data_IF_544459208993
#
_entry.id   IF_544459208993
#
_cell.length_a   1.000
_cell.length_b   1.000
_cell.length_c   1.000
_cell.angle_alpha   90.00
_cell.angle_beta   90.00
_cell.angle_gamma   90.00
#
_symmetry.space_group_name_H-M   'P 1'
#
loop_
_entity.id
_entity.type
_entity.pdbx_description
1 polymer ?
#
# COMPACT_ATOMS: atom_id res chain seq x y z
N UNK A 1 25.30 -7.69 -3.47
CA UNK A 1 24.69 -6.37 -2.65
C UNK A 1 24.05 -6.51 -2.60
N UNK A 2 23.45 -6.61 -1.27
CA UNK A 2 21.59 -6.84 -0.99
C UNK A 2 20.88 -5.47 -1.74
N UNK A 3 20.23 -6.17 -2.46
CA UNK A 3 18.92 -4.80 -3.06
C UNK A 3 18.01 -4.27 -2.18
N UNK A 4 18.08 -2.83 -1.76
CA UNK A 4 17.78 -2.23 -1.10
C UNK A 4 16.23 -1.77 -1.20
N UNK A 5 15.28 -1.47 -2.31
CA UNK A 5 14.18 -1.14 -2.06
C UNK A 5 13.32 -1.73 -3.99
N UNK A 6 12.28 -2.56 -3.47
CA UNK A 6 11.64 -2.93 -4.58
C UNK A 6 10.10 -1.76 -4.90
N UNK A 7 9.57 -1.49 -5.71
CA UNK A 7 8.61 -0.79 -6.03
C UNK A 7 7.57 -1.86 -6.51
N UNK A 8 6.44 -1.98 -5.69
CA UNK A 8 5.60 -3.41 -6.02
C UNK A 8 4.26 -2.42 -6.06
N UNK A 9 3.76 -2.63 -7.52
CA UNK A 9 2.74 -1.87 -7.97
C UNK A 9 1.46 -3.55 -8.63
N UNK A 10 0.58 -3.28 -7.65
CA UNK A 10 -0.87 -3.89 -7.75
C UNK A 10 -1.39 -3.48 -9.12
N UNK A 11 -1.60 -3.89 -10.28
CA UNK A 11 -2.53 -3.54 -11.20
C UNK A 11 -3.90 -4.53 -11.52
N UNK A 12 -4.64 -3.77 -12.41
CA UNK A 12 -5.55 -4.43 -12.90
C UNK A 12 -6.34 -3.14 -13.71
N UNK A 13 -6.14 -4.03 -15.28
CA UNK A 13 -6.92 -3.06 -15.97
C UNK A 13 -6.51 -1.37 -16.25
N UNK A 14 -4.97 -1.36 -15.76
CA UNK A 14 -4.50 -0.23 -16.29
C UNK A 14 -3.71 0.00 -17.22
N UNK A 15 -3.85 -0.67 -18.24
CA UNK A 15 -3.07 -0.65 -19.84
C UNK A 15 -2.67 0.95 -20.02
N UNK A 16 -3.47 1.94 -19.76
CA UNK A 16 -3.90 3.37 -19.96
C UNK A 16 -2.49 3.89 -19.63
N UNK A 17 -2.27 3.68 -18.18
CA UNK A 17 -1.25 4.77 -17.23
C UNK A 17 0.27 3.64 -16.69
N UNK A 18 -0.19 1.99 -16.63
CA UNK A 18 0.83 1.59 -16.30
C UNK A 18 2.30 1.63 -16.95
N UNK A 19 2.49 1.88 -18.55
CA UNK A 19 3.59 2.17 -18.46
C UNK A 19 4.41 3.81 -18.03
N UNK A 20 3.33 4.46 -18.26
CA UNK A 20 3.70 5.91 -17.32
C UNK A 20 4.92 6.08 -15.74
N UNK A 21 3.38 5.23 -15.29
CA UNK A 21 3.84 4.54 -13.32
C UNK A 21 5.58 4.09 -13.90
N UNK A 22 5.51 3.36 -14.62
CA UNK A 22 7.10 2.11 -14.79
C UNK A 22 8.05 2.98 -15.13
N UNK A 23 7.87 4.36 -16.12
CA UNK A 23 8.95 4.78 -16.55
C UNK A 23 9.47 6.06 -15.64
N UNK A 24 8.26 6.89 -14.53
CA UNK A 24 8.45 7.43 -13.76
C UNK A 24 9.38 6.83 -12.59
N UNK A 25 8.58 5.56 -11.96
CA UNK A 25 9.74 4.73 -11.01
C UNK A 25 10.83 4.64 -11.67
N UNK A 26 10.93 3.83 -12.80
CA UNK A 26 12.92 4.06 -13.52
C UNK A 26 13.31 4.80 -13.33
N UNK A 27 13.06 6.30 -13.92
CA UNK A 27 13.80 7.06 -13.95
C UNK A 27 14.40 7.83 -12.55
N UNK A 28 13.67 7.40 -11.40
CA UNK A 28 14.33 7.55 -9.84
C UNK A 28 15.40 6.11 -9.61
N UNK A 29 15.62 5.20 -10.30
CA UNK A 29 16.43 4.47 -10.07
C UNK A 29 15.77 3.13 -9.40
N UNK A 30 14.39 2.94 -9.09
CA UNK A 30 13.62 1.70 -8.65
C UNK A 30 13.79 0.75 -9.27
N UNK A 31 13.50 -0.62 -8.73
CA UNK A 31 13.85 -1.55 -9.31
C UNK A 31 11.62 -1.76 -9.48
N UNK A 32 11.58 -2.22 -10.53
CA UNK A 32 9.55 -2.14 -10.38
C UNK A 32 9.29 -3.98 -10.57
N UNK A 33 8.45 -4.17 -9.64
CA UNK A 33 7.57 -4.99 -10.27
C UNK A 33 5.99 -4.92 -10.01
N UNK A 34 5.68 -5.39 -11.07
CA UNK A 34 4.38 -5.22 -11.19
C UNK A 34 3.95 -6.50 -11.65
N UNK A 35 2.69 -6.77 -10.14
CA UNK A 35 1.61 -8.17 -10.51
C UNK A 35 0.28 -7.48 -11.03
N UNK A 36 0.20 -8.09 -11.87
CA UNK A 36 -0.91 -8.09 -12.89
C UNK A 36 -2.00 -8.83 -12.23
N UNK A 37 -3.45 -8.32 -11.53
CA UNK A 37 -4.07 -9.14 -11.16
C UNK A 37 -5.27 -9.50 -11.67
N UNK A 38 -4.74 -10.70 -13.05
CA UNK A 38 -5.40 -11.00 -13.63
C UNK A 38 -6.71 -10.19 -15.07
N UNK A 39 -5.72 -9.14 -15.26
CA UNK A 39 -6.61 -8.14 -16.12
C UNK A 39 -6.97 -8.80 -17.22
N UNK A 40 -8.24 -7.79 -17.86
CA UNK A 40 -8.77 -9.02 -19.25
C UNK A 40 -8.40 -7.92 -20.65
N UNK A 41 -7.27 -6.75 -20.02
CA UNK A 41 -6.90 -5.88 -21.21
C UNK A 41 -5.58 -6.10 -20.82
N UNK A 42 -4.90 -5.08 -21.99
CA UNK A 42 -3.11 -5.42 -22.30
C UNK A 42 -1.85 -5.18 -21.34
N UNK A 43 -2.76 -4.87 -19.95
CA UNK A 43 -1.65 -4.10 -18.75
C UNK A 43 -0.57 -4.94 -18.31
N UNK A 44 -0.60 -6.57 -18.83
CA UNK A 44 0.40 -7.17 -18.05
C UNK A 44 2.07 -6.83 -19.83
N UNK A 45 1.20 -7.17 -20.66
CA UNK A 45 1.77 -7.07 -21.44
C UNK A 45 2.53 -5.54 -22.14
N UNK A 46 1.60 -4.41 -21.68
CA UNK A 46 2.36 -3.03 -21.71
C UNK A 46 3.26 -2.91 -20.47
N UNK A 47 3.56 -3.23 -19.10
CA UNK A 47 3.97 -3.64 -18.44
C UNK A 47 5.34 -4.32 -18.38
N UNK A 48 5.59 -5.42 -19.44
CA UNK A 48 6.58 -6.32 -19.44
C UNK A 48 7.12 -5.35 -20.54
N UNK A 49 6.79 -4.68 -21.58
CA UNK A 49 7.25 -3.62 -22.65
C UNK A 49 7.96 -2.37 -22.28
N UNK A 50 7.36 -2.06 -20.95
CA UNK A 50 7.81 -1.00 -20.63
C UNK A 50 9.12 -1.06 -19.16
N UNK A 51 9.67 -2.77 -19.45
CA UNK A 51 10.51 -3.30 -18.65
C UNK A 51 10.94 -3.48 -17.26
N UNK A 52 9.24 -3.66 -16.90
CA UNK A 52 9.19 -3.82 -15.34
C UNK A 52 9.36 -5.37 -15.45
N UNK A 53 9.58 -5.76 -14.04
CA UNK A 53 9.01 -7.30 -13.30
C UNK A 53 8.15 -7.47 -13.94
N UNK A 54 7.46 -8.17 -14.35
CA UNK A 54 6.07 -8.89 -14.43
C UNK A 54 5.52 -10.35 -13.38
N UNK A 55 4.62 -10.36 -12.59
CA UNK A 55 4.04 -11.65 -12.50
C UNK A 55 2.53 -11.36 -12.83
N UNK A 56 2.01 -12.79 -13.68
CA UNK A 56 0.52 -12.27 -14.04
C UNK A 56 -0.18 -13.52 -12.92
N UNK A 57 -1.19 -13.12 -12.12
CA UNK A 57 -2.12 -13.68 -11.76
C UNK A 57 -3.20 -14.76 -12.42
N UNK A 58 -3.28 -15.53 -12.10
CA UNK A 58 -4.57 -16.50 -13.23
C UNK A 58 -5.71 -16.17 -13.81
N UNK A 59 -6.35 -15.05 -12.38
CA UNK A 59 -7.99 -14.40 -12.13
C UNK A 59 -7.64 -13.34 -11.40
N UNK A 60 -8.49 -12.66 -11.13
CA UNK A 60 -8.54 -11.61 -10.21
C UNK A 60 -9.15 -12.02 -8.91
N UNK A 61 -7.95 -11.95 -7.68
CA UNK A 61 -8.03 -12.31 -6.67
C UNK A 61 -7.91 -11.07 -5.48
N UNK A 62 -7.96 -10.24 -5.96
CA UNK A 62 -7.68 -9.14 -5.43
C UNK A 62 -6.12 -8.25 -5.01
N UNK A 63 -6.56 -6.49 -4.95
CA UNK A 63 -5.11 -6.27 -4.99
C UNK A 63 -4.35 -6.63 -3.59
N UNK A 64 -4.89 -7.40 -2.01
CA UNK A 64 -4.08 -7.97 -1.56
C UNK A 64 -3.01 -9.29 -1.26
N UNK A 65 -4.19 -10.24 -2.62
CA UNK A 65 -3.57 -11.01 -2.92
C UNK A 65 -2.19 -10.60 -3.88
N UNK A 66 -2.31 -9.63 -4.74
CA UNK A 66 -0.96 -9.35 -5.83
C UNK A 66 -0.22 -8.42 -4.71
N UNK A 67 -0.55 -7.24 -3.81
CA UNK A 67 0.73 -7.20 -2.81
C UNK A 67 1.46 -8.56 -2.26
N UNK A 68 0.36 -9.24 -1.68
CA UNK A 68 1.15 -10.77 -1.04
C UNK A 68 2.10 -11.29 -1.80
N UNK A 69 1.98 -11.15 -3.13
CA UNK A 69 2.77 -11.86 -4.19
C UNK A 69 3.96 -11.42 -4.00
N UNK A 70 3.65 -9.92 -4.72
CA UNK A 70 4.90 -8.78 -4.87
C UNK A 70 5.63 -8.56 -3.18
N UNK A 71 4.73 -8.82 -1.93
CA UNK A 71 5.96 -9.16 -0.89
C UNK A 71 6.53 -10.41 -0.88
N UNK A 72 6.20 -11.27 -1.11
CA UNK A 72 6.48 -12.77 -1.47
C UNK A 72 8.29 -13.16 -2.61
N UNK A 73 8.22 -12.29 -3.31
CA UNK A 73 9.15 -12.01 -4.18
C UNK A 73 9.93 -11.07 -3.59
N UNK A 74 9.76 -9.92 -3.39
CA UNK A 74 10.48 -9.18 -2.59
C UNK A 74 11.17 -9.92 -1.49
N UNK A 75 11.31 -10.45 -0.74
CA UNK A 75 11.26 -11.07 0.41
C UNK A 75 12.49 -12.42 -0.18
N UNK A 76 12.01 -13.28 -1.29
CA UNK A 76 12.83 -14.19 -1.66
C UNK A 76 14.15 -13.93 -2.51
N UNK A 77 13.98 -12.76 -3.18
CA UNK A 77 14.64 -12.22 -3.77
C UNK A 77 15.87 -10.83 -2.97
N UNK A 78 15.96 -11.14 -1.57
CA UNK A 78 16.52 -10.23 -0.89
C UNK A 78 16.50 -9.18 -0.27
N UNK A 79 15.30 -8.04 -0.98
CA UNK A 79 15.05 -7.10 -1.11
C UNK A 79 14.60 -6.68 0.43
N UNK A 80 15.02 -5.56 0.84
CA UNK A 80 15.30 -5.13 2.45
C UNK A 80 13.88 -4.23 3.16
N UNK A 81 13.52 -3.35 1.95
CA UNK A 81 11.74 -2.89 2.03
C UNK A 81 10.89 -2.87 0.39
N UNK A 82 10.13 -3.09 0.72
CA UNK A 82 9.19 -2.50 -0.46
C UNK A 82 8.09 -1.44 -0.62
N UNK A 83 7.93 -0.81 -1.31
CA UNK A 83 7.56 0.55 -1.75
C UNK A 83 6.10 0.12 -2.41
N UNK A 84 4.62 0.11 -1.50
CA UNK A 84 3.63 0.00 -2.24
C UNK A 84 3.14 1.31 -3.17
N UNK A 85 2.91 1.01 -4.26
CA UNK A 85 2.83 2.14 -5.64
C UNK A 85 1.85 1.79 -6.42
N UNK A 86 0.60 2.55 -6.60
CA UNK A 86 -0.99 1.81 -7.54
C UNK A 86 -0.32 1.99 -8.63
N UNK A 87 -0.68 1.84 -9.70
CA UNK A 87 -0.93 1.73 -11.29
C UNK A 87 -1.68 2.66 -11.96
N UNK A 88 -2.55 3.66 -10.96
CA UNK A 88 -2.99 4.41 -11.96
C UNK A 88 -2.38 5.99 -11.56
N UNK A 89 -1.56 5.92 -11.00
CA UNK A 89 -0.33 7.16 -11.11
C UNK A 89 -0.72 8.53 -10.22
N UNK A 90 -1.64 8.08 -9.43
CA UNK A 90 -1.74 9.00 -8.60
C UNK A 90 -0.86 9.01 -6.95
N UNK A 91 -0.35 8.22 -6.93
CA UNK A 91 0.98 8.20 -6.17
C UNK A 91 1.85 8.80 -6.51
N UNK A 92 2.55 10.15 -5.62
CA UNK A 92 3.71 11.12 -6.06
C UNK A 92 5.02 10.08 -5.79
N UNK A 93 6.04 9.45 -7.13
CA UNK A 93 7.04 8.85 -7.12
C UNK A 93 8.03 10.03 -6.41
N UNK A 94 8.05 11.36 -6.72
CA UNK A 94 9.45 12.55 -5.94
C UNK A 94 8.98 12.06 -4.11
N UNK A 95 7.69 11.12 -3.91
CA UNK A 95 7.72 11.42 -2.47
C UNK A 95 8.30 10.27 -1.78
N UNK A 96 8.65 9.38 -2.81
CA UNK A 96 8.99 7.80 -2.10
C UNK A 96 10.15 7.79 -1.91
N UNK A 97 11.48 8.53 -1.81
CA UNK A 97 12.44 8.92 -1.61
C UNK A 97 12.43 9.73 0.12
N UNK A 98 11.32 10.54 0.28
CA UNK A 98 10.85 10.84 1.38
C UNK A 98 10.50 9.88 2.36
N UNK A 99 9.57 9.08 2.08
CA UNK A 99 9.21 7.89 2.39
C UNK A 99 10.08 6.57 3.39
N UNK A 100 11.19 6.32 2.38
CA UNK A 100 12.58 5.99 2.59
C UNK A 100 13.43 6.51 3.78
N UNK A 101 13.73 7.40 3.52
CA UNK A 101 14.66 8.80 3.95
C UNK A 101 13.87 8.85 5.73
N UNK A 102 12.55 8.69 5.73
CA UNK A 102 12.19 8.41 7.10
C UNK A 102 11.94 7.50 7.32
N UNK A 103 12.54 5.96 7.22
CA UNK A 103 12.15 4.80 7.50
C UNK A 103 13.35 4.82 8.30
N UNK A 104 14.15 5.00 7.92
CA UNK A 104 15.86 5.40 7.86
C UNK A 104 15.62 5.81 9.22
N UNK A 105 15.83 6.98 9.22
CA UNK A 105 15.72 8.25 10.07
C UNK A 105 15.42 8.08 11.71
N UNK A 106 14.08 7.48 11.30
CA UNK A 106 13.08 7.13 12.29
C UNK A 106 13.32 5.70 12.75
N UNK A 107 14.08 5.09 12.09
CA UNK A 107 13.78 3.63 12.57
C UNK A 107 12.65 2.93 12.66
N UNK A 108 12.17 3.11 11.61
CA UNK A 108 10.36 2.88 11.88
C UNK A 108 10.13 1.39 10.37
N UNK A 109 9.22 0.83 10.78
CA UNK A 109 9.07 -0.74 10.61
C UNK A 109 8.18 -0.27 9.13
N UNK A 110 7.64 0.87 9.19
CA UNK A 110 5.97 1.34 8.11
C UNK A 110 6.41 2.57 8.21
N UNK A 111 6.59 3.51 6.81
CA UNK A 111 6.06 5.04 6.78
C UNK A 111 4.74 4.80 5.34
N UNK A 112 3.91 5.73 5.89
CA UNK A 112 2.53 6.09 5.24
C UNK A 112 2.62 7.28 4.66
N UNK A 113 2.36 7.41 3.18
CA UNK A 113 2.21 9.10 2.45
C UNK A 113 0.55 9.14 2.73
N UNK A 114 0.70 10.49 3.46
CA UNK A 114 -0.77 10.33 3.96
C UNK A 114 -1.71 11.88 3.05
N UNK A 115 -2.62 11.34 2.76
CA UNK A 115 -3.62 12.92 2.10
C UNK A 115 -4.14 13.94 3.04
N UNK A 116 -4.23 13.35 4.31
CA UNK A 116 -4.54 14.33 5.05
C UNK A 116 -3.66 14.63 5.91
N UNK A 117 -2.78 14.54 6.25
CA UNK A 117 -1.60 15.34 7.00
C UNK A 117 -1.26 16.78 6.51
N UNK A 118 -1.31 18.04 7.69
CA UNK A 118 -0.63 18.84 6.65
C UNK A 118 -1.56 20.26 5.89
N UNK A 119 -2.47 19.22 5.74
CA UNK A 119 -3.24 19.89 4.28
C UNK A 119 -2.96 19.15 2.71
N UNK A 120 -2.56 18.49 3.06
CA UNK A 120 -1.56 17.53 1.59
C UNK A 120 -2.79 17.33 0.45
N UNK A 121 -4.13 17.17 1.07
CA UNK A 121 -5.40 16.91 0.04
C UNK A 121 -5.94 18.23 -0.03
N UNK A 122 -6.66 17.75 -0.84
CA UNK A 122 -7.86 18.90 -0.93
C UNK A 122 -8.77 18.28 -1.20
N UNK A 123 -9.08 17.02 -0.74
CA UNK A 123 -10.40 16.34 -1.37
C UNK A 123 -11.53 16.63 -0.49
N UNK A 124 -12.69 16.98 -1.18
CA UNK A 124 -13.86 16.75 -0.63
C UNK A 124 -14.53 15.47 -0.63
N UNK A 125 -14.24 15.37 0.69
CA UNK A 125 -14.76 14.40 1.64
C UNK A 125 -16.49 14.45 1.59
N UNK A 126 -17.29 13.43 1.34
CA UNK A 126 -18.46 13.75 1.50
C UNK A 126 -18.74 13.67 3.60
N UNK A 127 -19.52 14.15 4.17
CA UNK A 127 -19.69 14.09 5.65
C UNK A 127 -19.45 12.65 6.31
N UNK A 128 -20.03 11.94 5.21
CA UNK A 128 -19.97 10.32 5.89
C UNK A 128 -19.34 9.23 5.61
N UNK A 129 -18.02 9.98 4.54
CA UNK A 129 -16.81 9.59 4.00
C UNK A 129 -15.54 10.32 5.35
N UNK A 130 -16.22 11.28 5.38
CA UNK A 130 -15.39 12.07 6.66
C UNK A 130 -15.23 11.28 8.32
N UNK A 131 -16.69 10.95 8.80
CA UNK A 131 -17.18 9.96 10.07
C UNK A 131 -16.33 8.99 9.73
N UNK A 132 -16.28 8.22 8.39
CA UNK A 132 -15.78 6.78 8.61
C UNK A 132 -14.61 6.96 8.41
N UNK A 133 -13.67 7.80 7.95
CA UNK A 133 -12.43 8.03 7.97
C UNK A 133 -11.84 8.34 9.64
N UNK A 134 -12.41 8.93 10.11
CA UNK A 134 -11.75 9.78 11.45
C UNK A 134 -12.36 8.20 12.87
N UNK A 135 -13.35 7.28 12.35
CA UNK A 135 -13.05 6.17 12.86
C UNK A 135 -11.54 5.52 12.74
N UNK A 136 -11.54 5.26 11.30
CA UNK A 136 -10.64 4.05 11.08
C UNK A 136 -9.17 4.87 11.68
N UNK A 137 -9.46 6.38 11.41
CA UNK A 137 -7.99 7.07 12.13
C UNK A 137 -7.69 6.88 13.72
N UNK A 138 -8.83 6.59 14.26
CA UNK A 138 -8.58 6.61 15.57
C UNK A 138 -7.95 5.02 16.08
N UNK A 139 -9.19 4.34 15.36
CA UNK A 139 -8.51 2.89 15.94
C UNK A 139 -7.30 2.78 15.32
N UNK A 140 -6.74 3.14 14.31
CA UNK A 140 -5.54 2.71 13.42
C UNK A 140 -4.40 3.65 15.01
N UNK A 141 -4.73 4.91 15.23
CA UNK A 141 -3.99 5.68 15.91
C UNK A 141 -3.34 5.04 17.45
N UNK A 142 -4.51 4.63 17.99
CA UNK A 142 -4.60 3.18 19.00
C UNK A 142 -3.46 2.17 19.04
N UNK A 143 -4.01 1.37 17.61
CA UNK A 143 -3.07 0.13 17.56
C UNK A 143 -2.02 0.41 17.61
N UNK A 144 -1.30 1.67 16.46
CA UNK A 144 -0.48 1.95 15.95
C UNK A 144 0.56 3.05 17.57
N UNK A 145 -0.16 3.19 18.46
CA UNK A 145 0.25 4.32 19.26
C UNK A 145 1.12 5.74 18.76
N UNK A 146 0.10 5.73 17.91
CA UNK A 146 0.88 7.23 16.78
C UNK A 146 -0.15 7.67 16.17
N UNK A 147 -0.46 9.16 16.13
CA UNK A 147 -1.34 10.00 15.19
C UNK A 147 -1.44 9.58 13.67
N UNK A 148 -2.44 8.60 13.61
CA UNK A 148 -2.59 8.32 12.00
C UNK A 148 -3.95 8.75 11.70
N UNK A 149 -4.11 10.25 9.94
CA UNK A 149 -5.08 10.49 9.77
C UNK A 149 -5.30 9.83 8.30
N UNK A 150 -4.70 8.60 7.82
CA UNK A 150 -4.89 7.85 6.70
C UNK A 150 -4.42 6.53 6.75
N UNK A 151 -5.69 6.12 7.56
CA UNK A 151 -5.14 4.82 7.64
C UNK A 151 -5.75 3.71 6.51
N UNK A 152 -5.89 4.17 5.51
CA UNK A 152 -6.63 3.83 4.26
C UNK A 152 -5.68 4.12 3.18
N UNK A 153 -4.56 4.67 2.99
CA UNK A 153 -3.58 5.21 1.83
C UNK A 153 -2.59 3.69 2.01
N UNK A 154 -2.74 3.91 0.43
CA UNK A 154 -1.61 2.37 -0.31
C UNK A 154 -0.87 2.97 -0.52
N UNK A 155 -0.04 4.19 -0.33
CA UNK A 155 1.58 4.45 -0.47
C UNK A 155 1.82 4.73 0.66
N UNK A 156 2.50 3.04 0.65
CA UNK A 156 3.50 3.04 1.73
C UNK A 156 5.15 2.26 1.71
N UNK A 157 5.96 3.00 2.31
CA UNK A 157 7.20 1.85 2.48
C UNK A 157 6.63 0.73 3.64
N UNK A 158 7.41 -0.47 3.57
CA UNK A 158 7.18 -1.26 4.35
C UNK A 158 8.94 -2.03 4.53
N UNK A 159 9.41 -1.84 5.41
CA UNK A 159 10.90 -2.98 5.84
C UNK A 159 10.92 -4.10 6.59
N UNK A 160 11.94 -4.98 6.76
CA UNK A 160 12.25 -5.97 7.54
C UNK A 160 11.99 -5.44 8.99
N UNK A 161 11.47 -6.30 9.98
CA UNK A 161 11.06 -7.79 9.48
C UNK A 161 9.58 -7.85 9.46
N UNK A 162 9.17 -6.45 9.11
CA UNK A 162 7.53 -6.46 9.20
C UNK A 162 7.37 -6.71 7.55
N UNK A 163 7.90 -6.52 6.78
CA UNK A 163 7.91 -6.88 5.14
C UNK A 163 7.64 -9.18 5.50
N UNK A 164 8.95 -9.51 6.03
CA UNK A 164 8.23 -10.67 6.28
C UNK A 164 7.11 -11.20 6.66
N UNK A 165 6.62 -10.78 7.77
CA UNK A 165 5.56 -11.15 8.24
C UNK A 165 4.32 -11.12 7.22
N UNK A 166 4.10 -9.45 6.49
CA UNK A 166 3.10 -9.39 5.65
C UNK A 166 3.13 -10.44 4.46
N UNK A 167 4.38 -10.69 3.95
CA UNK A 167 4.70 -11.45 3.06
C UNK A 167 3.67 -13.16 3.17
N UNK A 168 3.61 -13.62 4.35
CA UNK A 168 3.12 -14.87 4.83
C UNK A 168 1.93 -14.63 5.60
N UNK A 169 1.46 -13.21 5.74
CA UNK A 169 -0.06 -13.27 6.48
C UNK A 169 -0.84 -11.98 6.26
N UNK A 170 -0.67 -11.34 5.01
CA UNK A 170 -1.49 -10.32 4.71
C UNK A 170 -2.61 -11.28 3.88
N UNK A 171 -3.57 -10.81 4.45
CA UNK A 171 -4.83 -10.80 4.19
C UNK A 171 -5.16 -10.50 2.44
N UNK A 172 -6.19 -11.83 1.56
CA UNK A 172 -6.24 -11.70 -0.07
C UNK A 172 -7.63 -10.32 -0.08
N UNK A 173 -7.87 -9.75 0.32
CA UNK A 173 -9.30 -9.27 0.65
C UNK A 173 -9.17 -7.87 0.24
N UNK A 174 -9.54 -6.87 -0.49
CA UNK A 174 -9.73 -4.98 -0.73
C UNK A 174 -10.17 -5.06 0.78
N UNK A 175 -9.32 -3.60 0.34
CA UNK A 175 -9.33 -2.58 2.09
C UNK A 175 -9.12 -2.89 2.91
N UNK A 176 -9.48 -4.96 3.67
CA UNK A 176 -9.34 -5.60 4.66
C UNK A 176 -7.69 -5.38 4.74
N UNK A 177 -7.03 -5.36 3.66
CA UNK A 177 -5.45 -5.63 3.39
C UNK A 177 -4.80 -4.33 3.98
N UNK A 178 -5.29 -3.16 3.11
CA UNK A 178 -4.08 -2.03 3.59
C UNK A 178 -4.62 -1.32 4.69
N UNK A 179 -5.53 -1.08 5.75
CA UNK A 179 -6.46 -1.26 7.19
C UNK A 179 -5.77 -2.17 7.80
N UNK A 180 -5.96 -3.47 7.65
CA UNK A 180 -5.91 -4.58 8.42
C UNK A 180 -4.49 -4.81 8.98
N UNK A 181 -3.34 -4.53 7.43
CA UNK A 181 -2.14 -4.71 7.91
C UNK A 181 -1.82 -3.39 8.95
N UNK A 182 -1.91 -2.19 8.56
CA UNK A 182 -1.98 -1.17 9.68
C UNK A 182 -1.99 -1.71 10.86
N UNK A 183 -3.12 -2.16 10.96
CA UNK A 183 -3.80 -2.42 12.77
C UNK A 183 -3.25 -3.52 13.31
N UNK A 184 -2.87 -4.45 12.31
CA UNK A 184 -2.04 -5.79 13.05
C UNK A 184 -0.73 -5.23 13.17
N UNK A 185 0.34 -5.08 12.17
CA UNK A 185 1.36 -4.39 12.81
C UNK A 185 1.38 -3.45 13.92
N UNK A 186 0.74 -2.27 13.66
CA UNK A 186 0.73 -1.50 15.04
C UNK A 186 0.62 -2.26 16.33
N UNK A 187 -0.39 -3.44 16.44
CA UNK A 187 -0.74 -4.15 17.69
C UNK A 187 0.19 -4.88 17.83
N UNK A 188 0.54 -5.64 16.99
CA UNK A 188 2.42 -6.64 16.93
C UNK A 188 3.83 -5.62 17.89
N UNK A 189 3.32 -4.06 17.86
CA UNK A 189 4.54 -3.46 18.53
C UNK A 189 5.63 -2.98 16.71
N UNK A 190 4.65 -3.34 15.91
CA UNK A 190 6.27 -2.49 15.10
C UNK A 190 5.67 -1.15 14.90
N UNK A 191 6.97 -0.10 14.93
CA UNK A 191 7.10 1.24 14.86
C UNK A 191 6.14 2.06 13.39
N UNK A 192 5.50 2.64 13.24
CA UNK A 192 5.01 3.00 12.04
C UNK A 192 4.89 4.80 12.38
N UNK A 193 4.90 5.13 11.31
CA UNK A 193 5.23 6.80 10.87
C UNK A 193 3.84 7.54 10.04
N UNK A 194 3.48 8.06 9.29
CA UNK A 194 2.81 8.73 8.87
C UNK A 194 3.66 10.29 8.42
N UNK A 195 3.79 10.60 7.17
CA UNK A 195 3.91 11.69 6.35
C UNK A 195 3.27 12.42 5.64
N UNK A 196 3.46 13.91 5.40
CA UNK A 196 2.74 14.18 4.32
C UNK A 196 2.92 14.06 2.71
N UNK A 197 1.62 13.49 2.12
CA UNK A 197 1.99 12.70 0.59
C UNK A 197 0.90 13.32 -0.42
N UNK A 198 0.61 14.17 -0.82
CA UNK A 198 -0.31 14.90 -1.97
C UNK A 198 -0.78 13.67 -2.74
N UNK A 199 -1.74 13.32 -3.21
CA UNK A 199 -2.17 12.69 -4.21
C UNK A 199 -2.41 13.23 -5.52
N UNK A 200 -1.89 13.26 -6.33
CA UNK A 200 -1.98 13.75 -8.05
C UNK A 200 -3.72 13.35 -8.39
N UNK A 201 -3.74 13.81 -9.41
CA UNK A 201 -5.15 13.88 -10.22
C UNK A 201 -5.00 12.86 -11.03
N UNK A 202 -5.80 12.05 -11.16
CA UNK A 202 -5.59 10.68 -11.79
C UNK A 202 -6.10 10.72 -13.41
N UNK A 203 -5.23 10.41 -13.74
CA UNK A 203 -4.91 10.94 -15.51
C UNK A 203 -5.68 9.82 -16.44
N UNK A 204 -5.81 8.96 -16.26
CA UNK A 204 -6.54 7.96 -17.00
C UNK A 204 -7.41 6.68 -16.07
N UNK A 205 -8.36 6.02 -16.33
CA UNK A 205 -9.13 5.12 -16.17
C UNK A 205 -9.97 5.06 -15.60
N UNK A 206 -11.29 4.03 -15.23
CA UNK A 206 -12.53 4.58 -14.21
C UNK A 206 -11.80 3.80 -12.64
N UNK A 207 -12.34 4.68 -11.66
CA UNK A 207 -12.19 3.83 -10.31
C UNK A 207 -12.48 2.87 -10.27
N UNK A 208 -11.56 1.38 -9.72
CA UNK A 208 -12.09 0.07 -9.84
C UNK A 208 -13.65 -0.12 -8.59
N UNK A 209 -13.35 0.84 -7.97
CA UNK A 209 -14.76 1.24 -6.73
C UNK A 209 -15.90 1.52 -6.99
N UNK A 210 -16.95 0.68 -7.85
CA UNK A 210 -18.06 0.92 -7.93
C UNK A 210 -18.39 1.83 -6.54
N UNK A 211 -19.50 2.65 -6.04
CA UNK A 211 -19.61 3.69 -4.85
C UNK A 211 -20.44 2.58 -4.13
N UNK A 212 -20.94 1.44 -4.54
CA UNK A 212 -21.96 0.72 -3.39
C UNK A 212 -20.88 -0.31 -3.11
N UNK A 213 -19.95 -0.56 -3.75
CA UNK A 213 -18.73 -1.33 -3.44
C UNK A 213 -17.79 -0.87 -2.69
N UNK A 214 -17.66 0.34 -2.90
CA UNK A 214 -16.70 1.42 -1.50
C UNK A 214 -17.64 1.73 -0.79
N UNK A 215 -18.74 1.30 -0.66
CA UNK A 215 -19.51 2.27 1.15
C UNK A 215 -19.41 0.56 1.17
N UNK A 216 -19.90 -0.53 1.26
CA UNK A 216 -19.95 -2.08 1.73
C UNK A 216 -18.67 -2.24 1.94
N UNK A 217 -17.58 -1.68 1.91
CA UNK A 217 -16.00 -1.98 2.42
C UNK A 217 -15.53 -1.66 3.47
N UNK A 218 -16.04 -0.07 3.40
CA UNK A 218 -16.33 0.84 4.40
C UNK A 218 -16.74 0.57 5.91
N UNK A 219 -18.35 0.10 5.36
CA UNK A 219 -18.83 -0.39 6.47
C UNK A 219 -17.63 -1.89 6.99
N UNK A 220 -17.42 -2.57 6.29
CA UNK A 220 -16.86 -3.72 6.62
C UNK A 220 -15.36 -3.62 7.30
N UNK A 221 -14.76 -2.82 7.13
CA UNK A 221 -13.22 -2.25 7.85
C UNK A 221 -14.23 -1.55 9.49
N UNK A 222 -15.38 -0.40 9.34
CA UNK A 222 -15.52 -0.31 10.08
C UNK A 222 -15.82 -1.43 11.82
N UNK A 223 -16.57 -2.24 11.03
CA UNK A 223 -17.01 -3.15 11.82
C UNK A 223 -15.62 -3.85 12.27
N UNK A 224 -14.58 -4.33 11.50
CA UNK A 224 -13.65 -4.60 11.84
C UNK A 224 -12.80 -4.05 12.65
N UNK A 225 -12.92 -2.84 12.93
CA UNK A 225 -12.07 -1.92 13.76
C UNK A 225 -12.70 -1.85 14.81
N UNK A 226 -14.39 -2.15 14.90
CA UNK A 226 -14.97 -2.57 16.33
C UNK A 226 -14.77 -3.36 16.70
N UNK A 227 -15.28 -4.74 16.03
CA UNK A 227 -15.03 -6.16 16.38
C UNK A 227 -14.14 -6.77 16.60
N UNK A 228 -12.52 -5.64 17.03
CA UNK A 228 -10.93 -6.18 16.49
C UNK A 228 -10.68 -7.52 16.23
N UNK A 229 -11.19 -7.55 14.90
CA UNK A 229 -10.52 -8.73 14.31
C UNK A 229 -9.67 -8.67 13.59
N UNK A 230 -8.71 -8.73 13.57
CA UNK A 230 -7.15 -8.72 13.25
C UNK A 230 -6.12 -9.84 13.18
N UNK A 231 -5.31 -9.91 12.03
CA UNK A 231 -4.31 -11.31 12.02
C UNK A 231 -3.10 -11.02 12.90
N UNK A 232 -2.86 -11.80 13.60
CA UNK A 232 -2.37 -11.76 15.08
C UNK A 232 -0.72 -11.90 13.90
N UNK A 233 -0.10 -11.00 14.03
CA UNK A 233 1.77 -11.47 13.96
C UNK A 233 2.17 -11.35 15.15
N UNK A 234 3.27 -11.28 14.68
CA UNK A 234 4.46 -12.12 15.75
C UNK A 234 5.02 -10.52 16.60
N UNK A 235 5.54 -9.56 15.84
CA UNK A 235 6.19 -8.41 16.66
C UNK A 235 7.75 -8.61 16.31
N UNK A 236 7.95 -7.77 16.24
CA UNK A 236 9.67 -7.42 16.07
C UNK A 236 10.52 -8.10 17.26
N UNK A 237 11.12 -9.07 17.04
CA UNK A 237 11.93 -10.03 17.76
C UNK A 237 12.83 -8.56 18.24
N UNK A 238 12.38 -8.96 20.06
CA UNK A 238 13.43 -8.02 20.94
C UNK A 238 15.02 -8.94 20.33
N UNK A 239 16.06 -8.30 19.93
CA UNK A 239 17.05 -9.20 20.23
C UNK A 239 17.69 -8.40 21.58
N UNK A 240 17.86 -9.11 22.31
CA UNK A 240 18.44 -9.08 23.93
C UNK A 240 20.02 -8.96 23.91
#
# INVERSE_FOLDING_TARGET
MSKQVLVVVPAWNEQASIAKVIGDLQIHGFDVLVVDDGSNDNTHAVARQAGAITIRLPFNLGVGAALRCGFKYAVKHGYQAVVQCDADGQHPVDHIEALIATAIQENSHMVIGSRFLDGAGKMELSLTRRFAMRILGRSASRACKTPITDATSGFRVIYTPLLNELAEKLPPYYLGDTYEALVSSGRAGYRIIEIPAPLMEREHGKSSARPIKAARLTVKAILSAVLHVHHKLNGPTIIK
#
